data_IF_367616247861
#
_entry.id   IF_367616247861
#
_cell.length_a   1.000
_cell.length_b   1.000
_cell.length_c   1.000
_cell.angle_alpha   90.00
_cell.angle_beta   90.00
_cell.angle_gamma   90.00
#
_symmetry.space_group_name_H-M   'P 1'
#
loop_
_entity.id
_entity.type
_entity.pdbx_description
1 polymer ?
#
# COMPACT_ATOMS: atom_id res chain seq x y z
N UNK A 1 -16.82 -37.68 3.76
CA UNK A 1 -17.41 -36.56 1.78
C UNK A 1 -16.27 -36.03 2.43
N UNK A 2 -15.68 -35.25 1.00
CA UNK A 2 -14.15 -34.10 0.80
C UNK A 2 -13.20 -34.23 1.68
N UNK A 3 -11.76 -35.17 1.09
CA UNK A 3 -11.15 -34.06 0.87
C UNK A 3 -10.02 -34.86 0.01
N UNK A 4 -10.60 -34.77 -1.15
CA UNK A 4 -8.92 -34.96 -2.52
C UNK A 4 -7.77 -33.65 -2.72
N UNK A 5 -7.07 -33.69 -1.77
CA UNK A 5 -6.08 -33.17 -1.75
C UNK A 5 -4.84 -33.46 -2.07
N UNK A 6 -4.60 -33.23 -3.25
CA UNK A 6 -3.06 -33.73 -3.71
C UNK A 6 -1.86 -33.64 -2.99
N UNK A 7 -2.20 -32.78 -2.19
CA UNK A 7 -1.06 -32.81 -1.30
C UNK A 7 -1.18 -32.95 0.07
N UNK A 8 -0.37 -33.50 1.18
CA UNK A 8 -0.41 -33.52 2.73
C UNK A 8 -0.34 -32.22 3.37
N UNK A 9 -0.20 -30.59 2.77
CA UNK A 9 -0.24 -29.42 3.16
C UNK A 9 -1.15 -28.69 4.14
N UNK A 10 -2.20 -29.30 4.28
CA UNK A 10 -2.99 -29.49 5.59
C UNK A 10 -2.50 -30.06 6.76
N UNK A 11 -1.64 -30.98 6.70
CA UNK A 11 -0.78 -31.31 8.29
C UNK A 11 -0.07 -30.64 8.73
N UNK A 12 0.61 -28.93 8.00
CA UNK A 12 0.61 -28.04 8.40
C UNK A 12 0.43 -27.30 10.14
N UNK A 13 -1.22 -27.60 9.55
CA UNK A 13 -1.56 -26.52 10.97
C UNK A 13 -1.70 -27.56 11.78
N UNK A 14 -1.59 -29.11 12.13
CA UNK A 14 -1.15 -30.09 13.13
C UNK A 14 0.36 -29.44 13.84
N UNK A 15 1.03 -29.07 13.36
CA UNK A 15 2.45 -28.06 13.81
C UNK A 15 1.84 -26.95 14.56
N UNK A 16 1.35 -26.37 13.63
CA UNK A 16 1.31 -24.78 13.58
C UNK A 16 -0.11 -24.73 14.20
N UNK A 17 0.17 -23.94 15.24
CA UNK A 17 -1.03 -23.16 16.42
C UNK A 17 -1.69 -21.94 15.45
N UNK A 18 -3.19 -22.57 14.39
CA UNK A 18 -3.64 -21.46 13.90
C UNK A 18 -3.77 -19.53 13.81
N UNK A 19 -4.47 -20.00 15.61
CA UNK A 19 -4.71 -18.74 16.22
C UNK A 19 -3.45 -17.99 16.41
N UNK A 20 -2.08 -18.25 16.91
CA UNK A 20 -0.99 -17.83 16.61
C UNK A 20 -0.63 -17.36 15.21
N UNK A 21 -0.69 -18.34 14.37
CA UNK A 21 -0.34 -17.80 12.66
C UNK A 21 -1.18 -16.56 12.38
N UNK A 22 -2.59 -16.95 12.73
CA UNK A 22 -3.55 -15.58 11.85
C UNK A 22 -2.88 -13.94 12.90
N UNK A 23 -2.78 -14.04 14.17
CA UNK A 23 -2.27 -13.45 15.21
C UNK A 23 -1.01 -12.37 14.21
N UNK A 24 -0.28 -13.53 14.28
CA UNK A 24 1.57 -12.72 13.53
C UNK A 24 0.90 -12.53 12.02
N UNK A 25 0.34 -13.44 11.45
CA UNK A 25 -0.02 -12.70 9.52
C UNK A 25 -0.69 -11.76 10.15
N UNK A 26 -1.63 -10.89 11.19
CA UNK A 26 -2.58 -9.75 11.03
C UNK A 26 -1.63 -8.82 11.34
N UNK A 27 -0.75 -9.01 12.16
CA UNK A 27 0.45 -8.19 12.93
C UNK A 27 1.27 -7.42 11.93
N UNK A 28 1.98 -8.97 11.46
CA UNK A 28 2.82 -8.42 10.30
C UNK A 28 2.76 -7.50 9.14
N UNK A 29 1.13 -8.43 8.34
CA UNK A 29 0.41 -7.70 7.29
C UNK A 29 0.14 -5.93 7.92
N UNK A 30 -0.25 -5.79 8.85
CA UNK A 30 -0.55 -4.18 9.50
C UNK A 30 0.53 -3.63 9.19
N UNK A 31 1.42 -4.18 9.94
CA UNK A 31 2.81 -3.10 10.07
C UNK A 31 3.35 -2.77 8.52
N UNK A 32 3.79 -3.72 7.74
CA UNK A 32 4.08 -3.28 6.55
C UNK A 32 3.07 -2.57 5.62
N UNK A 33 1.69 -2.33 5.80
CA UNK A 33 0.71 -1.65 5.52
C UNK A 33 0.95 -0.07 5.74
N UNK A 34 1.20 0.02 7.22
CA UNK A 34 1.31 1.30 7.97
C UNK A 34 3.09 1.41 7.42
N UNK A 35 3.88 1.06 7.28
CA UNK A 35 5.34 1.04 6.72
C UNK A 35 5.26 1.86 5.20
N UNK A 36 4.71 1.30 4.32
CA UNK A 36 4.31 1.71 2.66
C UNK A 36 3.41 2.77 2.93
N UNK A 37 2.41 2.64 3.57
CA UNK A 37 1.50 4.20 3.58
C UNK A 37 1.76 5.45 3.99
N UNK A 38 3.20 5.76 5.24
CA UNK A 38 3.49 6.70 5.93
C UNK A 38 5.23 7.02 4.93
N UNK A 39 5.65 5.48 4.37
CA UNK A 39 6.70 6.34 3.44
C UNK A 39 6.13 6.51 2.76
N UNK A 40 4.78 6.38 1.60
CA UNK A 40 4.39 7.02 0.73
C UNK A 40 3.67 8.95 0.92
N UNK A 41 3.37 8.58 1.94
CA UNK A 41 3.17 10.32 2.58
C UNK A 41 4.29 10.82 2.75
N UNK A 42 5.27 10.17 2.85
CA UNK A 42 6.64 11.30 3.63
C UNK A 42 7.17 11.71 2.27
N UNK A 43 7.04 10.94 0.65
CA UNK A 43 7.21 11.43 -0.21
C UNK A 43 6.76 12.63 -1.02
N UNK A 44 7.31 13.62 -1.70
CA UNK A 44 6.99 14.92 -2.02
C UNK A 44 5.87 14.39 -3.66
N UNK A 45 6.54 13.43 -3.87
CA UNK A 45 5.36 13.21 -5.20
C UNK A 45 4.54 12.42 -5.04
N UNK A 46 4.43 11.35 -4.07
CA UNK A 46 3.28 10.32 -3.94
C UNK A 46 2.66 10.31 -2.62
N UNK A 47 2.88 11.78 -1.86
CA UNK A 47 1.48 12.11 -0.78
C UNK A 47 0.67 12.71 -1.69
N UNK A 48 -0.43 11.75 -1.42
CA UNK A 48 -1.71 12.49 -1.66
C UNK A 48 -2.62 13.23 -0.58
N UNK A 49 -2.06 13.60 0.52
CA UNK A 49 -2.69 14.50 1.62
C UNK A 49 -2.10 15.79 1.67
N UNK A 50 -0.73 16.04 1.16
CA UNK A 50 -0.27 17.39 0.87
C UNK A 50 -0.64 18.19 -0.34
N UNK A 51 -0.48 19.40 -0.65
CA UNK A 51 -0.58 20.19 -1.91
C UNK A 51 0.72 20.55 -2.44
N UNK A 52 1.02 19.35 -3.87
CA UNK A 52 2.31 19.11 -3.96
C UNK A 52 3.57 19.99 -4.42
N UNK A 53 3.91 20.15 -2.79
CA UNK A 53 5.48 21.20 -2.41
C UNK A 53 6.39 20.70 -3.45
N UNK A 54 6.63 19.72 -4.38
CA UNK A 54 7.35 19.73 -5.72
C UNK A 54 6.27 20.54 -6.67
N UNK A 55 6.58 21.30 -7.17
CA UNK A 55 5.84 22.09 -8.04
C UNK A 55 5.83 21.45 -9.49
N UNK A 56 5.23 20.43 -9.79
CA UNK A 56 4.89 19.63 -10.71
C UNK A 56 5.21 20.49 -11.99
N UNK A 57 6.58 20.86 -12.20
CA UNK A 57 6.85 21.65 -14.07
C UNK A 57 5.76 21.44 -14.85
N UNK A 58 4.26 20.97 -15.06
CA UNK A 58 3.57 20.66 -16.10
C UNK A 58 2.23 21.58 -16.11
N UNK A 59 1.88 22.18 -14.58
CA UNK A 59 0.77 22.83 -14.19
C UNK A 59 0.81 24.03 -14.54
N UNK A 60 1.68 24.41 -14.96
CA UNK A 60 1.65 26.54 -15.37
C UNK A 60 0.84 26.34 -16.89
N UNK A 61 -0.24 26.07 -16.82
CA UNK A 61 -1.03 26.48 -17.85
C UNK A 61 -0.71 28.27 -17.88
N UNK A 62 0.19 28.78 -18.57
CA UNK A 62 0.35 29.95 -19.07
C UNK A 62 -0.99 30.72 -19.57
N UNK A 63 -1.88 31.02 -18.63
CA UNK A 63 -3.04 32.36 -19.10
C UNK A 63 -2.77 33.03 -19.71
N UNK A 64 -1.83 33.19 -21.08
CA UNK A 64 -1.21 34.64 -22.09
C UNK A 64 -2.94 35.54 -22.15
N UNK A 65 -2.80 36.75 -21.11
CA UNK A 65 -3.79 37.26 -21.33
C UNK A 65 -3.51 38.40 -22.89
N UNK A 66 -4.77 37.79 -23.79
CA UNK A 66 -4.37 38.91 -24.95
C UNK A 66 -3.82 40.22 -24.79
N UNK A 67 -2.77 40.53 -25.70
CA UNK A 67 -2.27 41.61 -25.80
C UNK A 67 -3.57 42.77 -26.97
N UNK A 68 -3.76 43.33 -26.22
CA UNK A 68 -4.97 44.82 -26.62
C UNK A 68 -3.72 46.01 -26.79
N UNK A 69 -3.51 45.57 -28.30
CA UNK A 69 -2.90 47.03 -28.85
C UNK A 69 -3.48 48.50 -28.75
#
# INVERSE_FOLDING_TARGET
>A
MATEYRTASWKLWLILDPRRVLTALFVYLTVIALLIHFGLLSTDRLNWWEFQRGLPKAASLVVVPPAVG
#
